data_IF_041469241964
#
_entry.id   IF_041469241964
#
_cell.length_a   1.000
_cell.length_b   1.000
_cell.length_c   1.000
_cell.angle_alpha   90.00
_cell.angle_beta   90.00
_cell.angle_gamma   90.00
#
_symmetry.space_group_name_H-M   'P 1'
#
loop_
_entity.id
_entity.type
_entity.pdbx_description
1 polymer ?
#
# COMPACT_ATOMS: atom_id res chain seq x y z
N UNK A 1 -12.39 37.68 19.51
CA UNK A 1 -12.43 36.54 17.91
C UNK A 1 -11.23 35.61 19.03
N UNK A 2 -12.32 34.61 19.46
CA UNK A 2 -10.74 33.30 20.14
C UNK A 2 -10.03 32.80 18.59
N UNK A 3 -8.77 32.58 19.41
CA UNK A 3 -7.61 32.18 17.96
C UNK A 3 -8.44 30.86 17.77
N UNK A 4 -8.45 30.62 16.54
CA UNK A 4 -9.33 28.89 16.26
C UNK A 4 -7.83 28.13 16.84
N UNK A 5 -8.18 26.90 17.59
CA UNK A 5 -6.41 25.97 17.78
C UNK A 5 -6.10 25.17 16.19
N UNK A 6 -4.91 24.96 16.32
CA UNK A 6 -4.70 24.41 15.49
C UNK A 6 -4.60 22.95 14.81
N UNK A 7 -5.45 22.76 16.08
CA UNK A 7 -6.40 20.95 16.02
C UNK A 7 -7.09 21.82 15.22
N UNK A 8 -8.29 22.06 15.44
CA UNK A 8 -9.53 22.61 15.09
C UNK A 8 -9.23 22.88 13.30
N UNK A 9 -8.21 23.43 12.91
CA UNK A 9 -7.73 24.06 11.81
C UNK A 9 -7.54 22.87 11.03
N UNK A 10 -6.60 21.52 11.44
CA UNK A 10 -6.41 20.57 10.87
C UNK A 10 -7.43 19.62 10.53
N UNK A 11 -8.23 19.71 11.38
CA UNK A 11 -9.69 18.74 10.64
C UNK A 11 -10.30 19.33 10.14
N UNK A 12 -10.48 20.62 9.55
CA UNK A 12 -11.84 20.95 8.62
C UNK A 12 -11.03 20.93 7.45
N UNK A 13 -9.45 21.19 7.79
CA UNK A 13 -8.62 20.63 6.23
C UNK A 13 -8.58 19.32 5.64
N UNK A 14 -8.55 18.62 6.96
CA UNK A 14 -9.05 16.98 6.74
C UNK A 14 -10.28 16.80 5.72
N UNK A 15 -11.99 17.46 6.64
CA UNK A 15 -12.76 17.01 6.06
C UNK A 15 -12.68 17.35 4.63
N UNK A 16 -11.89 19.15 4.22
CA UNK A 16 -12.24 19.23 2.92
C UNK A 16 -10.98 18.70 2.07
N UNK A 17 -10.34 18.57 2.28
CA UNK A 17 -8.99 17.89 1.08
C UNK A 17 -9.75 15.97 0.79
N UNK A 18 -10.26 15.79 1.68
CA UNK A 18 -10.87 13.72 1.71
C UNK A 18 -12.53 14.53 0.62
N UNK A 19 -13.52 15.23 0.82
CA UNK A 19 -14.26 15.61 0.48
C UNK A 19 -13.98 15.99 -0.95
N UNK A 20 -12.53 16.95 -1.21
CA UNK A 20 -12.47 17.35 -2.65
C UNK A 20 -11.71 16.82 -3.24
N UNK A 21 -10.93 15.48 -2.98
CA UNK A 21 -10.47 14.31 -3.43
C UNK A 21 -11.67 13.15 -3.59
N UNK A 22 -13.05 13.10 -2.95
CA UNK A 22 -13.69 11.94 -3.25
C UNK A 22 -14.56 12.71 -4.40
N UNK A 23 -15.14 14.14 -4.00
CA UNK A 23 -15.39 14.71 -5.45
C UNK A 23 -14.72 14.68 -6.75
N UNK A 24 -13.57 14.56 -6.49
CA UNK A 24 -12.66 14.98 -7.58
C UNK A 24 -12.49 13.48 -8.69
N UNK A 25 -13.01 12.29 -8.32
CA UNK A 25 -13.09 10.92 -8.22
C UNK A 25 -14.03 11.10 -9.21
N UNK A 26 -15.01 11.76 -9.39
CA UNK A 26 -16.24 11.54 -9.91
C UNK A 26 -16.22 12.93 -11.46
N UNK A 27 -14.94 13.65 -11.12
CA UNK A 27 -14.81 14.81 -12.08
C UNK A 27 -14.01 14.44 -13.12
N UNK A 28 -13.01 13.56 -13.15
CA UNK A 28 -11.89 12.73 -13.69
C UNK A 28 -12.17 11.91 -15.17
N UNK A 29 -12.09 11.90 -16.29
CA UNK A 29 -11.90 11.02 -16.88
C UNK A 29 -11.35 9.70 -16.92
N UNK A 30 -10.72 9.50 -16.00
CA UNK A 30 -9.66 8.43 -16.30
C UNK A 30 -10.17 7.42 -15.28
N UNK A 31 -10.70 7.08 -14.74
CA UNK A 31 -12.01 5.99 -13.78
C UNK A 31 -10.84 5.96 -12.78
N UNK A 32 -10.25 6.68 -12.01
CA UNK A 32 -9.37 6.39 -10.88
C UNK A 32 -10.09 5.66 -9.55
N UNK A 33 -11.28 5.02 -9.72
CA UNK A 33 -12.31 4.05 -9.19
C UNK A 33 -12.59 2.70 -9.35
N UNK A 34 -11.72 2.99 -10.96
CA UNK A 34 -12.02 1.30 -11.59
C UNK A 34 -11.78 -0.17 -10.58
N UNK A 35 -10.63 -0.62 -9.76
CA UNK A 35 -10.60 -1.31 -8.51
C UNK A 35 -11.14 -1.53 -8.09
N UNK A 36 -12.21 0.00 -7.26
CA UNK A 36 -13.42 -0.70 -6.41
C UNK A 36 -14.89 -0.74 -6.77
N UNK A 37 -15.20 -0.67 -8.47
CA UNK A 37 -16.26 -1.38 -8.67
C UNK A 37 -15.23 -2.55 -9.66
N UNK A 38 -15.21 -2.71 -10.42
CA UNK A 38 -14.93 -4.13 -11.61
C UNK A 38 -14.09 -4.97 -10.95
N UNK A 39 -13.49 -4.49 -9.38
CA UNK A 39 -12.66 -5.82 -8.92
C UNK A 39 -13.05 -6.40 -7.70
N UNK A 40 -13.30 -4.96 -6.66
CA UNK A 40 -13.31 -5.33 -5.52
C UNK A 40 -14.78 -5.51 -4.91
N UNK A 41 -16.14 -4.65 -5.32
CA UNK A 41 -17.40 -4.93 -5.27
C UNK A 41 -17.47 -6.24 -5.34
N UNK A 42 -17.25 -6.87 -6.69
CA UNK A 42 -17.44 -8.11 -7.36
C UNK A 42 -16.69 -9.62 -6.75
N UNK A 43 -15.72 -9.32 -6.25
CA UNK A 43 -14.93 -10.72 -5.03
C UNK A 43 -15.68 -10.57 -3.85
N UNK A 44 -15.96 -9.37 -2.93
CA UNK A 44 -16.40 -9.10 -1.84
C UNK A 44 -17.83 -9.11 -1.69
N UNK A 45 -18.66 -9.34 -2.50
CA UNK A 45 -20.00 -9.82 -3.04
C UNK A 45 -19.94 -11.55 -3.28
N UNK A 46 -18.82 -11.84 -3.91
CA UNK A 46 -19.03 -13.23 -3.97
C UNK A 46 -18.61 -14.13 -3.34
N UNK A 47 -17.51 -13.27 -2.06
CA UNK A 47 -18.02 -13.83 -0.38
C UNK A 47 -19.33 -13.98 0.21
N UNK A 48 -19.78 -12.93 0.37
CA UNK A 48 -21.00 -12.62 0.84
C UNK A 48 -21.98 -13.69 0.55
N UNK A 49 -22.23 -13.88 -0.73
CA UNK A 49 -23.01 -14.74 -1.53
C UNK A 49 -22.95 -16.29 -1.74
N UNK A 50 -21.55 -16.04 -0.67
CA UNK A 50 -21.15 -17.59 -0.46
C UNK A 50 -21.16 -18.54 -2.29
N UNK A 51 -20.45 -17.60 -2.87
CA UNK A 51 -20.32 -18.03 -4.41
C UNK A 51 -18.77 -17.84 -4.55
N UNK A 52 -17.97 -18.29 -3.56
CA UNK A 52 -16.28 -18.54 -3.47
C UNK A 52 -15.58 -17.75 -2.95
N UNK A 53 -14.64 -17.64 -2.09
CA UNK A 53 -13.64 -16.96 -1.72
C UNK A 53 -12.56 -16.81 -2.52
N UNK A 54 -12.46 -15.87 -3.14
CA UNK A 54 -10.60 -15.85 -3.91
C UNK A 54 -9.48 -15.86 -2.73
N UNK A 55 -8.38 -16.34 -3.34
CA UNK A 55 -7.36 -16.86 -2.06
C UNK A 55 -7.64 -18.19 -1.18
N UNK A 56 -9.19 -18.49 -1.67
CA UNK A 56 -9.15 -20.05 -0.47
C UNK A 56 -9.76 -20.97 -1.95
N UNK A 57 -10.76 -20.56 -2.91
CA UNK A 57 -10.81 -21.63 -3.81
C UNK A 57 -10.60 -21.72 -4.95
N UNK A 58 -10.00 -20.13 -5.06
CA UNK A 58 -8.82 -20.15 -6.69
C UNK A 58 -7.28 -18.79 -5.79
N UNK A 59 -7.00 -19.13 -7.12
CA UNK A 59 -5.46 -18.74 -6.86
C UNK A 59 -5.78 -16.80 -7.16
N UNK A 60 -5.09 -16.01 -6.24
CA UNK A 60 -5.65 -14.62 -6.10
C UNK A 60 -4.31 -13.91 -6.09
N UNK A 61 -4.52 -12.68 -6.76
CA UNK A 61 -3.44 -11.39 -6.81
C UNK A 61 -2.91 -10.96 -5.62
N UNK A 62 -3.83 -10.39 -4.68
CA UNK A 62 -3.48 -10.01 -3.71
C UNK A 62 -3.32 -11.01 -2.28
N UNK A 63 -2.48 -10.84 -1.30
CA UNK A 63 -2.49 -11.66 -0.05
C UNK A 63 -3.91 -11.45 0.67
N UNK A 64 -4.01 -12.83 1.26
CA UNK A 64 -5.26 -13.03 1.99
C UNK A 64 -6.61 -12.05 2.83
N UNK A 65 -5.98 -11.11 3.61
CA UNK A 65 -6.56 -10.21 4.56
C UNK A 65 -6.88 -8.96 3.43
N UNK A 66 -6.48 -9.09 2.26
CA UNK A 66 -6.70 -7.69 1.62
C UNK A 66 -8.20 -8.01 1.10
N UNK A 67 -9.00 -8.73 1.50
CA UNK A 67 -10.69 -9.22 1.64
C UNK A 67 -11.38 -8.20 2.03
N UNK A 68 -10.55 -8.37 3.56
CA UNK A 68 -11.31 -7.65 4.67
C UNK A 68 -11.63 -6.17 4.32
N UNK A 69 -11.01 -5.43 3.77
CA UNK A 69 -11.48 -3.71 3.90
C UNK A 69 -12.44 -4.06 2.75
N UNK A 70 -12.20 -5.11 1.51
CA UNK A 70 -13.43 -4.92 0.26
C UNK A 70 -14.55 -5.45 0.61
N UNK A 71 -14.67 -6.34 2.32
CA UNK A 71 -16.16 -6.64 2.92
C UNK A 71 -16.32 -5.80 3.83
N UNK A 72 -15.34 -5.17 4.33
CA UNK A 72 -15.57 -3.89 5.48
C UNK A 72 -16.81 -2.47 4.76
N UNK A 73 -15.97 -2.34 3.65
CA UNK A 73 -16.89 -1.56 2.63
C UNK A 73 -18.39 -1.35 2.39
N UNK A 74 -19.26 -2.91 2.37
CA UNK A 74 -20.36 -3.03 2.19
C UNK A 74 -21.50 -2.27 3.51
N UNK A 75 -20.59 -2.60 4.72
CA UNK A 75 -20.85 -2.11 5.86
C UNK A 75 -21.43 -0.30 5.63
N UNK A 76 -21.28 0.52 4.63
CA UNK A 76 -21.61 1.72 4.37
C UNK A 76 -22.05 1.81 3.06
N UNK A 77 -22.08 0.41 2.17
CA UNK A 77 -22.93 0.40 1.17
C UNK A 77 -24.40 1.18 1.12
N UNK A 78 -25.07 1.09 1.88
CA UNK A 78 -26.29 1.63 1.94
C UNK A 78 -26.95 3.00 1.98
N UNK A 79 -25.34 3.86 2.11
CA UNK A 79 -25.27 5.24 1.62
C UNK A 79 -25.74 5.84 0.56
N UNK A 80 -24.66 5.22 -0.02
CA UNK A 80 -24.90 5.50 -1.74
C UNK A 80 -24.06 4.60 -2.63
N UNK A 81 -24.45 3.17 -2.21
CA UNK A 81 -23.44 2.45 -3.05
C UNK A 81 -22.32 2.21 -2.76
N UNK A 82 -21.75 0.51 -3.25
CA UNK A 82 -20.28 0.42 -2.17
C UNK A 82 -19.29 1.24 -2.64
N UNK A 83 -19.11 2.13 -3.51
CA UNK A 83 -18.23 2.65 -4.21
C UNK A 83 -18.10 4.15 -3.38
N UNK A 84 -18.96 4.16 -2.79
CA UNK A 84 -19.21 5.64 -1.25
C UNK A 84 -18.30 4.80 -0.56
N UNK A 85 -19.51 4.13 0.05
CA UNK A 85 -19.00 3.04 0.97
C UNK A 85 -17.30 2.48 1.35
N UNK A 86 -16.68 2.39 0.02
CA UNK A 86 -15.30 2.28 0.29
C UNK A 86 -14.34 3.46 0.35
N UNK A 87 -14.89 4.80 0.30
CA UNK A 87 -14.52 5.94 0.41
C UNK A 87 -14.57 6.83 1.87
N UNK A 88 -16.03 6.17 2.07
CA UNK A 88 -15.76 6.23 4.07
C UNK A 88 -15.04 5.57 4.43
N UNK A 89 -15.08 4.39 4.32
CA UNK A 89 -14.22 3.42 4.89
C UNK A 89 -12.80 3.54 4.58
N UNK A 90 -12.07 4.32 3.80
CA UNK A 90 -10.63 4.86 3.48
C UNK A 90 -10.57 6.02 4.55
N UNK A 91 -11.31 6.89 4.84
CA UNK A 91 -11.34 8.33 5.06
C UNK A 91 -11.75 7.97 6.78
N UNK A 92 -12.28 6.95 7.23
CA UNK A 92 -12.42 6.71 8.30
C UNK A 92 -11.29 6.25 8.97
N UNK A 93 -10.69 5.21 8.03
CA UNK A 93 -9.53 5.10 8.60
C UNK A 93 -8.18 6.24 8.47
N UNK A 94 -8.24 6.83 7.95
CA UNK A 94 -7.38 8.00 7.81
C UNK A 94 -7.80 8.69 8.88
N UNK A 95 -8.93 8.80 9.27
CA UNK A 95 -8.99 10.02 10.59
C UNK A 95 -8.67 9.33 11.57
N UNK A 96 -8.55 7.94 11.83
CA UNK A 96 -8.34 7.21 12.70
C UNK A 96 -6.63 7.71 13.38
N UNK A 97 -6.42 7.46 11.93
CA UNK A 97 -4.76 7.24 12.33
C UNK A 97 -4.39 8.97 12.05
N UNK A 98 -4.97 9.87 11.56
CA UNK A 98 -4.82 11.21 11.46
C UNK A 98 -5.05 11.52 12.67
N UNK A 99 -6.24 11.29 13.76
CA UNK A 99 -5.97 11.71 14.92
C UNK A 99 -5.39 11.35 16.31
N UNK A 100 -4.34 9.82 16.02
CA UNK A 100 -3.56 9.70 16.52
C UNK A 100 -2.06 10.46 16.05
N UNK A 101 -1.59 10.75 14.94
CA UNK A 101 -0.57 11.74 14.57
C UNK A 101 -0.74 12.98 14.98
N UNK A 102 -1.89 13.79 14.85
CA UNK A 102 -2.63 14.99 15.62
C UNK A 102 -1.98 15.51 17.13
N UNK A 103 -2.92 14.07 17.63
CA UNK A 103 -3.00 14.29 19.45
C UNK A 103 -3.58 15.72 19.48
N UNK A 104 -3.07 16.23 20.60
CA UNK A 104 -3.27 17.47 21.26
C UNK A 104 -3.65 18.92 19.56
N UNK A 105 -2.33 18.49 19.00
CA UNK A 105 -2.46 19.82 18.28
C UNK A 105 -1.28 20.72 18.82
N UNK A 106 -0.47 19.91 19.89
CA UNK A 106 0.36 20.88 20.50
C UNK A 106 1.78 21.22 19.96
N UNK A 107 2.57 20.02 19.36
CA UNK A 107 3.72 19.73 19.27
C UNK A 107 3.54 19.88 17.46
N UNK A 108 4.83 20.86 17.18
CA UNK A 108 5.08 21.52 15.88
C UNK A 108 5.09 20.61 14.80
N UNK A 109 6.22 19.44 14.92
CA UNK A 109 6.02 18.23 14.40
C UNK A 109 5.31 17.33 13.91
N UNK A 110 4.29 17.27 14.83
CA UNK A 110 3.00 16.33 14.64
C UNK A 110 1.95 17.34 13.70
N UNK A 111 2.09 18.84 13.95
CA UNK A 111 1.06 19.40 12.89
C UNK A 111 1.78 19.40 11.28
N UNK A 112 3.41 19.43 11.41
CA UNK A 112 4.09 19.97 10.30
C UNK A 112 3.61 18.42 9.58
N UNK A 113 3.82 17.14 9.88
CA UNK A 113 3.67 15.83 9.38
C UNK A 113 2.04 15.58 8.80
N UNK A 114 1.13 16.26 9.87
CA UNK A 114 -0.08 16.13 9.53
C UNK A 114 -0.58 17.26 8.42
N UNK A 115 -0.36 18.31 8.23
CA UNK A 115 0.05 18.82 6.72
C UNK A 115 0.88 18.45 5.44
N UNK A 116 1.88 17.78 6.15
CA UNK A 116 2.32 17.35 4.99
C UNK A 116 1.50 16.18 4.35
N UNK A 117 1.06 15.46 4.93
CA UNK A 117 -0.15 14.02 4.67
C UNK A 117 -0.96 15.03 3.73
N UNK A 118 -1.50 15.64 4.59
CA UNK A 118 -2.98 16.18 3.76
C UNK A 118 -2.38 16.77 2.57
N UNK A 119 -1.34 17.59 2.16
CA UNK A 119 -1.35 18.27 1.23
C UNK A 119 -0.45 16.99 -0.18
N UNK A 120 -0.31 15.78 0.80
CA UNK A 120 0.39 14.54 0.22
C UNK A 120 -1.17 13.84 -0.31
N UNK A 121 -2.11 13.55 0.24
CA UNK A 121 -3.57 12.89 -0.47
C UNK A 121 -4.12 14.25 -1.45
N UNK A 122 -4.13 15.29 -1.45
CA UNK A 122 -4.37 16.37 -2.54
C UNK A 122 -3.91 16.08 -3.90
N UNK A 123 -2.34 15.95 -3.61
CA UNK A 123 -1.71 15.91 -4.34
C UNK A 123 -1.50 14.50 -5.40
N UNK A 124 -1.68 13.42 -4.48
CA UNK A 124 -1.83 12.07 -5.15
C UNK A 124 -3.30 11.73 -5.97
N UNK A 125 -4.53 12.87 -5.24
CA UNK A 125 -5.41 12.80 -5.61
C UNK A 125 -6.42 11.35 -5.23
N UNK A 126 -7.33 11.06 -6.39
CA UNK A 126 -8.18 10.02 -6.29
C UNK A 126 -7.69 8.78 -6.18
N UNK A 127 -6.70 8.43 -6.93
CA UNK A 127 -6.32 7.22 -6.99
C UNK A 127 -5.32 6.73 -5.65
N UNK A 128 -4.96 7.36 -4.41
CA UNK A 128 -4.61 7.48 -3.09
C UNK A 128 -6.29 6.92 -2.36
N UNK A 129 -7.40 7.25 -3.12
CA UNK A 129 -7.99 7.14 -1.77
C UNK A 129 -9.13 5.42 -2.40
N UNK A 130 -8.81 5.42 -3.86
CA UNK A 130 -9.81 4.36 -4.12
C UNK A 130 -8.68 2.94 -4.91
N UNK A 131 -7.88 2.97 -3.81
CA UNK A 131 -6.72 1.65 -4.23
C UNK A 131 -6.39 1.48 -2.54
N UNK A 132 -6.20 -0.21 -2.31
CA UNK A 132 -6.06 -0.69 -1.61
C UNK A 132 -4.98 0.00 -0.58
N UNK A 133 -4.30 0.77 -1.16
CA UNK A 133 -2.84 1.55 -0.34
C UNK A 133 -3.57 3.28 -0.08
N UNK A 134 -5.11 3.07 -0.08
CA UNK A 134 -5.39 4.17 1.03
C UNK A 134 -6.10 3.77 2.45
N UNK A 135 -6.30 2.49 2.32
CA UNK A 135 -6.66 1.76 3.70
C UNK A 135 -5.20 1.23 4.64
N UNK A 136 -4.46 0.86 3.11
CA UNK A 136 -3.23 0.33 4.60
C UNK A 136 -2.16 1.32 5.27
N UNK A 137 -1.84 2.59 4.41
CA UNK A 137 -1.17 3.96 4.65
C UNK A 137 -1.50 3.99 6.26
N UNK A 138 -2.84 4.83 6.10
CA UNK A 138 -2.96 4.82 7.71
C UNK A 138 -2.68 3.37 8.37
N UNK A 139 -2.88 2.45 8.60
CA UNK A 139 -2.83 1.56 9.41
C UNK A 139 -0.67 1.13 9.41
N UNK A 140 -0.10 1.69 8.60
CA UNK A 140 1.31 1.71 8.58
C UNK A 140 1.69 2.94 9.68
N UNK A 141 1.16 4.56 9.33
CA UNK A 141 1.23 5.56 9.83
C UNK A 141 0.81 4.89 11.73
N UNK A 142 -0.03 4.38 11.88
CA UNK A 142 -0.19 4.10 13.18
C UNK A 142 0.88 3.24 13.63
N UNK A 143 1.25 2.49 13.04
CA UNK A 143 2.04 1.26 13.16
C UNK A 143 3.69 1.68 13.35
N UNK A 144 3.71 2.98 12.38
CA UNK A 144 4.97 3.75 12.35
C UNK A 144 4.83 4.45 14.03
N UNK A 145 4.24 5.49 14.23
CA UNK A 145 3.75 5.92 15.30
C UNK A 145 4.14 5.21 17.03
N UNK A 146 4.28 3.76 16.72
CA UNK A 146 4.20 2.98 17.59
C UNK A 146 5.51 2.17 17.93
N UNK A 147 6.03 2.08 16.79
CA UNK A 147 7.28 1.17 16.95
C UNK A 147 8.15 1.16 18.36
N UNK A 148 8.43 2.46 19.10
CA UNK A 148 9.44 2.43 19.98
C UNK A 148 8.17 1.88 21.62
N UNK A 149 6.84 2.90 21.91
CA UNK A 149 6.64 2.39 22.45
C UNK A 149 6.04 1.54 22.72
N UNK A 150 5.09 0.90 21.58
CA UNK A 150 4.11 -0.69 21.74
C UNK A 150 4.71 -1.41 20.21
N UNK A 151 6.10 -2.19 20.13
CA UNK A 151 6.32 -2.71 19.33
C UNK A 151 5.51 -3.92 19.00
N UNK A 152 5.21 -4.29 19.74
CA UNK A 152 4.22 -5.65 19.61
C UNK A 152 3.04 -5.42 18.78
N UNK A 153 1.94 -4.02 19.38
CA UNK A 153 1.10 -3.34 18.50
C UNK A 153 1.37 -2.72 17.07
N UNK A 154 2.14 -2.21 16.96
CA UNK A 154 3.25 -1.82 15.58
C UNK A 154 2.94 -2.89 14.46
N UNK A 155 3.76 -4.01 14.96
CA UNK A 155 4.03 -5.82 14.37
C UNK A 155 2.94 -5.68 14.10
N UNK A 156 2.15 -6.04 14.68
CA UNK A 156 0.64 -6.63 14.53
C UNK A 156 0.19 -5.64 13.35
N UNK A 157 0.11 -4.91 13.54
CA UNK A 157 -0.32 -3.75 12.34
C UNK A 157 -0.08 -3.77 11.05
N UNK A 158 1.50 -3.76 11.11
CA UNK A 158 2.65 -4.03 9.86
C UNK A 158 2.21 -5.40 9.29
N UNK A 159 1.99 -6.27 10.21
CA UNK A 159 1.86 -7.69 9.19
C UNK A 159 0.71 -7.78 8.92
N UNK A 160 -0.31 -7.24 9.97
CA UNK A 160 -2.09 -7.32 8.77
C UNK A 160 -2.06 -6.48 8.26
N UNK A 161 -0.90 -5.07 7.43
CA UNK A 161 -1.19 -4.40 6.59
C UNK A 161 -0.24 -5.00 5.21
N UNK A 162 0.67 -6.23 5.48
CA UNK A 162 1.68 -6.59 4.69
C UNK A 162 0.60 -7.99 4.20
N UNK A 163 -0.20 -8.56 4.96
CA UNK A 163 -1.24 -9.42 4.71
C UNK A 163 -2.22 -8.74 3.79
N UNK A 164 -2.20 -7.71 3.69
CA UNK A 164 -3.39 -6.59 3.06
C UNK A 164 -2.80 -6.34 1.61
N UNK A 165 -1.92 -5.96 1.40
CA UNK A 165 -0.89 -5.21 0.41
C UNK A 165 0.48 -5.52 1.01
N UNK A 166 1.71 -5.90 0.09
CA UNK A 166 2.77 -6.77 0.58
C UNK A 166 3.64 -5.44 0.71
N UNK A 167 3.93 -4.38 0.01
CA UNK A 167 4.72 -3.34 0.75
C UNK A 167 5.04 -2.72 1.95
N UNK A 168 4.12 -2.69 3.36
CA UNK A 168 4.44 -2.67 4.51
C UNK A 168 5.49 -3.95 5.12
N UNK A 169 5.69 -4.87 4.49
CA UNK A 169 6.98 -5.38 4.53
C UNK A 169 8.16 -4.82 4.38
N UNK A 170 8.73 -4.06 3.29
CA UNK A 170 9.60 -3.10 3.36
C UNK A 170 9.68 -2.26 5.03
N UNK A 171 8.99 -1.47 5.31
CA UNK A 171 8.43 -0.55 6.42
C UNK A 171 9.07 -1.70 7.78
N UNK A 172 8.06 -3.16 8.04
CA UNK A 172 8.57 -3.74 9.05
C UNK A 172 9.41 -4.54 9.06
N UNK A 173 11.08 -4.83 7.65
CA UNK A 173 11.80 -5.01 7.73
C UNK A 173 12.99 -3.98 8.11
N UNK A 174 12.44 -2.60 7.75
CA UNK A 174 13.48 -1.46 8.06
C UNK A 174 13.38 -1.37 9.72
N UNK A 175 11.87 -2.00 10.40
CA UNK A 175 11.51 -1.66 11.95
C UNK A 175 12.49 -2.64 12.62
N UNK A 176 12.77 -3.86 12.27
CA UNK A 176 13.59 -4.91 12.74
C UNK A 176 14.69 -5.03 12.52
N UNK A 177 15.31 -4.31 11.26
CA UNK A 177 16.96 -3.46 11.69
C UNK A 177 16.89 -2.61 12.77
N UNK A 178 16.10 -1.46 12.66
CA UNK A 178 16.15 -0.62 13.56
C UNK A 178 15.93 -0.29 14.84
N UNK A 179 14.93 -1.29 15.00
CA UNK A 179 14.42 -1.18 16.75
C UNK A 179 15.06 -2.54 17.86
N UNK A 180 15.19 -2.05 18.59
CA UNK A 180 16.04 -3.00 20.37
C UNK A 180 14.88 -4.03 20.18
N UNK A 181 13.91 -3.77 20.29
CA UNK A 181 12.85 -4.89 20.49
C UNK A 181 12.19 -5.65 19.62
N UNK A 182 13.88 -6.06 18.80
CA UNK A 182 13.56 -6.57 17.09
C UNK A 182 12.62 -8.09 17.79
N UNK A 183 12.72 -8.59 18.72
CA UNK A 183 11.66 -10.08 19.36
C UNK A 183 10.37 -9.46 19.26
N UNK A 184 9.50 -8.43 19.62
CA UNK A 184 8.59 -8.23 19.77
C UNK A 184 8.40 -8.05 18.13
N UNK A 185 8.90 -7.20 16.86
CA UNK A 185 8.54 -7.59 15.73
C UNK A 185 8.31 -8.36 15.07
N UNK A 186 9.62 -9.64 15.22
CA UNK A 186 9.26 -10.48 14.55
C UNK A 186 8.02 -11.58 15.11
N UNK A 187 7.68 -11.60 16.71
CA UNK A 187 6.95 -12.06 17.20
C UNK A 187 5.37 -11.84 16.58
N UNK A 188 5.33 -10.39 16.28
CA UNK A 188 4.16 -9.79 15.80
C UNK A 188 3.79 -10.28 14.65
N UNK A 189 4.69 -10.60 13.80
CA UNK A 189 4.74 -11.47 12.32
C UNK A 189 4.37 -12.24 12.27
N UNK A 190 4.82 -13.06 13.10
CA UNK A 190 4.61 -14.67 12.57
C UNK A 190 3.60 -14.98 13.69
N UNK A 191 2.90 -14.29 14.51
CA UNK A 191 1.13 -14.46 14.74
C UNK A 191 0.76 -14.25 13.67
N UNK A 192 0.17 -12.87 13.47
CA UNK A 192 -0.56 -12.50 12.32
C UNK A 192 -0.39 -13.25 11.35
N UNK A 193 0.95 -13.88 10.38
CA UNK A 193 1.17 -14.77 9.24
C UNK A 193 0.64 -16.33 9.77
N UNK A 194 0.69 -16.94 10.87
CA UNK A 194 0.44 -17.86 11.48
C UNK A 194 -0.87 -18.14 11.52
N UNK A 195 -1.93 -16.80 11.89
CA UNK A 195 -3.08 -16.76 12.76
C UNK A 195 -3.77 -16.73 10.73
N UNK A 196 -3.48 -16.23 9.78
CA UNK A 196 -3.60 -15.67 8.35
C UNK A 196 -3.53 -17.60 7.37
N UNK A 197 -2.52 -17.63 7.61
CA UNK A 197 -2.35 -19.41 7.29
C UNK A 197 -3.30 -20.56 7.72
N UNK A 198 -3.19 -20.46 9.21
CA UNK A 198 -4.10 -21.75 9.74
C UNK A 198 -5.86 -21.25 9.36
N UNK A 199 -6.27 -20.19 9.15
CA UNK A 199 -7.17 -19.44 8.76
C UNK A 199 -7.51 -19.93 7.46
N UNK A 200 -6.67 -19.85 6.41
CA UNK A 200 -6.90 -20.36 5.20
C UNK A 200 -6.92 -21.61 4.75
N UNK A 201 -6.24 -22.39 5.86
CA UNK A 201 -5.78 -24.30 5.58
C UNK A 201 -7.00 -24.36 6.24
N UNK A 202 -7.82 -24.04 7.41
CA UNK A 202 -9.11 -24.27 7.66
C UNK A 202 -10.04 -24.30 6.93
N UNK A 203 -9.97 -23.13 5.95
CA UNK A 203 -11.14 -23.26 5.26
C UNK A 203 -10.94 -23.50 3.68
N UNK A 204 -9.96 -24.61 3.64
CA UNK A 204 -9.70 -25.29 2.84
C UNK A 204 -8.88 -25.11 1.56
N UNK A 205 -8.32 -23.58 2.05
CA UNK A 205 -7.20 -23.36 0.94
C UNK A 205 -5.77 -22.70 0.97
N UNK A 206 -5.57 -24.09 1.58
CA UNK A 206 -3.98 -24.27 1.48
C UNK A 206 -3.17 -24.37 0.22
N UNK A 207 -3.73 -24.98 -0.98
CA UNK A 207 -3.02 -24.74 -2.42
C UNK A 207 -3.03 -23.34 -2.71
N UNK A 208 -3.94 -22.29 -2.14
CA UNK A 208 -4.02 -20.97 -2.61
C UNK A 208 -2.92 -19.93 -1.80
N UNK A 209 -2.76 -20.17 -0.57
CA UNK A 209 -2.26 -19.23 0.44
C UNK A 209 -1.19 -18.34 -0.04
N UNK A 210 -0.59 -18.61 -1.00
CA UNK A 210 0.39 -18.35 -1.83
C UNK A 210 0.35 -17.23 -2.95
N UNK A 211 -0.74 -17.59 -3.29
CA UNK A 211 -1.38 -17.76 -4.98
C UNK A 211 -0.95 -15.81 -5.18
N UNK A 212 -0.95 -15.15 -4.54
CA UNK A 212 -0.58 -13.63 -5.04
C UNK A 212 0.94 -13.72 -5.56
N UNK A 213 1.90 -14.71 -4.84
CA UNK A 213 3.38 -14.55 -5.00
C UNK A 213 3.73 -15.23 -6.48
N UNK A 214 2.85 -16.25 -6.60
CA UNK A 214 3.03 -16.92 -7.93
C UNK A 214 2.49 -15.83 -9.09
N UNK A 215 1.31 -15.42 -8.93
CA UNK A 215 0.78 -14.32 -9.85
C UNK A 215 1.53 -13.17 -10.28
N UNK A 216 2.16 -13.08 -9.69
CA UNK A 216 3.66 -11.91 -9.77
C UNK A 216 4.48 -12.14 -10.48
N UNK A 217 4.76 -13.54 -10.71
CA UNK A 217 5.55 -14.50 -11.43
C UNK A 217 5.14 -13.89 -13.33
N UNK A 218 3.93 -14.21 -12.89
CA UNK A 218 3.16 -14.07 -15.06
C UNK A 218 2.85 -12.52 -15.16
N UNK A 219 3.29 -11.65 -14.21
CA UNK A 219 3.18 -9.94 -14.82
C UNK A 219 3.63 -9.63 -15.90
N UNK A 220 3.66 -8.95 -16.92
CA UNK A 220 4.26 -8.35 -18.08
C UNK A 220 4.66 -7.35 -17.26
N UNK A 221 5.56 -6.06 -18.46
CA UNK A 221 6.08 -4.92 -17.62
C UNK A 221 4.96 -3.76 -17.88
N UNK A 222 4.03 -3.04 -16.69
CA UNK A 222 3.57 -2.04 -16.74
C UNK A 222 3.89 -0.81 -16.91
N UNK A 223 3.17 0.31 -17.86
CA UNK A 223 3.37 1.41 -18.28
C UNK A 223 4.01 2.43 -17.10
N UNK A 224 3.92 2.40 -15.99
CA UNK A 224 4.47 2.94 -14.54
C UNK A 224 5.36 2.42 -14.10
N UNK A 225 5.94 1.28 -13.99
CA UNK A 225 6.74 1.06 -13.68
C UNK A 225 8.28 1.77 -14.23
N UNK A 226 9.20 2.29 -13.60
CA UNK A 226 10.36 2.86 -13.81
C UNK A 226 10.97 2.32 -15.28
N UNK A 227 11.84 0.80 -14.83
CA UNK A 227 12.23 0.32 -15.94
C UNK A 227 11.03 0.09 -17.31
N UNK A 228 9.75 0.80 -17.42
CA UNK A 228 8.94 0.81 -18.69
C UNK A 228 9.56 1.95 -19.40
N UNK A 229 10.37 2.64 -19.25
CA UNK A 229 10.73 4.25 -19.90
C UNK A 229 10.76 4.19 -21.14
N UNK A 230 12.10 3.23 -21.13
CA UNK A 230 12.72 2.96 -22.72
C UNK A 230 11.78 2.22 -23.56
N UNK A 231 10.62 1.57 -23.24
CA UNK A 231 9.52 1.16 -24.23
C UNK A 231 8.64 2.25 -24.05
N UNK A 232 8.50 3.16 -23.44
CA UNK A 232 7.72 4.13 -23.50
C UNK A 232 8.04 4.77 -24.36
N UNK A 233 9.49 5.10 -24.45
CA UNK A 233 10.20 6.30 -25.56
C UNK A 233 9.79 5.50 -26.84
N UNK A 234 10.12 4.35 -26.64
CA UNK A 234 10.21 3.50 -28.28
C UNK A 234 8.49 3.12 -28.98
N UNK A 235 7.64 3.20 -28.25
CA UNK A 235 6.41 3.80 -28.80
C UNK A 235 5.95 4.79 -29.09
N UNK A 236 6.30 5.83 -28.05
CA UNK A 236 6.20 7.45 -28.15
C UNK A 236 6.96 7.41 -29.99
N UNK A 237 8.07 7.08 -30.41
CA UNK A 237 9.40 7.47 -31.52
C UNK A 237 8.14 6.35 -32.62
N UNK A 238 6.68 5.85 -32.32
CA UNK A 238 6.73 4.87 -33.55
C UNK A 238 7.29 3.50 -33.65
N UNK A 239 8.88 3.21 -33.20
CA UNK A 239 9.64 2.30 -33.46
C UNK A 239 8.71 0.88 -33.29
N UNK A 240 8.98 0.16 -34.14
CA UNK A 240 8.09 -1.34 -35.12
C UNK A 240 8.41 -1.66 -34.00
N UNK A 241 6.76 -2.93 -33.42
CA UNK A 241 7.74 -3.96 -31.92
C UNK A 241 6.97 -2.94 -30.61
N UNK A 242 7.48 -1.79 -30.90
CA UNK A 242 7.38 -0.95 -29.67
C UNK A 242 5.89 -0.42 -29.06
N UNK A 243 4.90 -1.04 -28.03
CA UNK A 243 3.60 -0.39 -28.29
C UNK A 243 2.77 -0.34 -26.77
N UNK A 244 1.94 0.33 -26.28
CA UNK A 244 0.88 0.28 -24.97
C UNK A 244 -0.48 -0.81 -25.43
N UNK A 245 -0.76 -1.39 -24.55
CA UNK A 245 -1.39 -2.08 -24.56
C UNK A 245 -2.33 -2.36 -23.43
N UNK A 246 -3.88 -2.95 -23.51
CA UNK A 246 -4.36 -2.97 -22.61
C UNK A 246 -5.00 -4.15 -21.89
N UNK A 247 -3.91 -4.76 -21.11
CA UNK A 247 -4.52 -6.56 -20.07
C UNK A 247 -5.86 -6.33 -19.65
N UNK A 248 -6.68 -7.18 -20.20
CA UNK A 248 -8.06 -7.36 -19.84
C UNK A 248 -8.17 -8.55 -18.53
N UNK A 249 -7.00 -9.21 -18.53
CA UNK A 249 -7.10 -10.23 -17.29
C UNK A 249 -6.22 -9.72 -16.31
N UNK A 250 -5.55 -8.55 -16.46
CA UNK A 250 -5.17 -7.95 -15.41
C UNK A 250 -5.46 -6.53 -14.77
N UNK A 251 -6.94 -6.35 -15.84
CA UNK A 251 -6.93 -4.63 -15.73
C UNK A 251 -5.94 -3.63 -15.76
N UNK A 252 -4.65 -3.85 -16.51
CA UNK A 252 -3.62 -2.86 -16.10
C UNK A 252 -3.04 -2.51 -17.79
N UNK A 253 -2.58 -1.40 -17.88
CA UNK A 253 -1.61 -1.06 -19.34
C UNK A 253 -0.49 -1.63 -18.72
N UNK A 254 0.07 -2.18 -19.95
CA UNK A 254 1.38 -3.01 -20.09
C UNK A 254 1.82 -2.50 -21.65
N UNK A 255 3.71 -2.63 -21.64
CA UNK A 255 3.92 -1.73 -22.83
C UNK A 255 5.12 -3.59 -23.41
N UNK A 256 5.08 -3.37 -24.52
CA UNK A 256 5.72 -4.08 -25.59
C UNK A 256 7.14 -3.79 -26.11
N UNK A 257 8.40 -4.30 -26.32
CA UNK A 257 9.24 -3.78 -27.33
C UNK A 257 10.12 -5.00 -27.31
N UNK A 258 11.20 -4.83 -27.85
CA UNK A 258 12.20 -5.70 -28.71
C UNK A 258 13.09 -5.83 -26.85
N UNK A 259 13.13 -7.39 -26.75
CA UNK A 259 13.94 -7.92 -25.32
C UNK A 259 12.99 -7.66 -24.32
N UNK A 260 11.37 -7.78 -24.31
CA UNK A 260 11.37 -7.23 -22.96
C UNK A 260 10.87 -8.77 -21.92
N UNK A 261 10.65 -9.65 -22.66
CA UNK A 261 10.59 -11.17 -21.80
C UNK A 261 11.92 -11.18 -20.60
N UNK A 262 13.41 -11.04 -21.40
CA UNK A 262 14.60 -11.43 -20.64
C UNK A 262 14.59 -9.91 -19.33
N UNK A 263 13.86 -8.74 -20.10
CA UNK A 263 13.82 -7.51 -18.99
C UNK A 263 12.70 -7.83 -17.77
N UNK A 264 11.40 -8.48 -18.16
CA UNK A 264 10.57 -8.72 -17.52
C UNK A 264 11.04 -10.00 -16.37
N UNK A 265 12.17 -10.87 -16.71
CA UNK A 265 12.18 -11.88 -15.84
C UNK A 265 13.57 -11.14 -14.98
N UNK A 266 14.28 -10.72 -15.16
CA UNK A 266 15.44 -10.22 -14.46
C UNK A 266 14.85 -8.82 -13.36
N UNK A 267 13.66 -8.60 -13.34
CA UNK A 267 13.51 -7.52 -12.69
C UNK A 267 13.28 -8.07 -11.08
N UNK A 268 12.37 -9.18 -10.80
CA UNK A 268 12.20 -9.62 -9.56
C UNK A 268 13.65 -10.29 -9.17
N UNK A 269 14.51 -11.01 -9.94
CA UNK A 269 16.13 -11.06 -9.01
C UNK A 269 16.34 -9.81 -8.54
N UNK A 270 16.51 -8.54 -9.59
CA UNK A 270 17.27 -6.82 -9.25
C UNK A 270 16.08 -6.55 -8.73
N UNK A 271 14.87 -6.58 -7.98
CA UNK A 271 14.16 -6.31 -6.68
C UNK A 271 14.90 -6.97 -5.49
N UNK A 272 14.84 -8.22 -5.14
CA UNK A 272 15.44 -8.88 -4.12
C UNK A 272 16.74 -8.56 -3.84
N UNK A 273 17.72 -8.61 -4.64
CA UNK A 273 19.26 -7.47 -4.87
C UNK A 273 18.82 -6.64 -4.23
N UNK A 274 18.62 -5.76 -4.95
CA UNK A 274 17.96 -4.24 -4.38
C UNK A 274 18.02 -4.45 -2.66
N UNK A 275 16.97 -5.16 -2.73
CA UNK A 275 16.28 -5.03 -1.33
C UNK A 275 17.15 -5.56 0.09
N UNK A 276 18.10 -6.60 -0.63
CA UNK A 276 18.59 -7.30 0.55
C UNK A 276 20.11 -5.88 0.61
N UNK A 277 20.23 -5.60 -0.48
CA UNK A 277 21.74 -4.69 -0.15
C UNK A 277 21.05 -3.42 0.48
N UNK A 278 19.84 -2.75 0.47
CA UNK A 278 19.36 -1.81 1.08
C UNK A 278 19.41 -2.16 2.73
N UNK A 279 18.56 -3.75 2.88
CA UNK A 279 18.83 -4.05 4.08
C UNK A 279 19.74 -4.27 4.42
N UNK A 280 21.17 -4.86 4.23
CA UNK A 280 22.48 -4.89 4.75
C UNK A 280 23.16 -3.31 5.06
N UNK A 281 22.69 -2.48 4.36
CA UNK A 281 23.26 -0.95 4.58
C UNK A 281 22.69 -0.57 5.61
N UNK A 282 21.38 -0.83 5.82
CA UNK A 282 20.85 -0.65 7.37
C UNK A 282 21.63 -1.26 8.65
N UNK A 283 21.66 -3.04 8.17
CA UNK A 283 22.15 -3.39 9.28
C UNK A 283 23.70 -3.44 9.52
N UNK A 284 24.46 -3.07 8.74
CA UNK A 284 25.74 -2.36 8.92
C UNK A 284 25.11 -0.90 9.76
N UNK A 285 24.84 0.04 9.48
CA UNK A 285 24.22 1.23 10.18
C UNK A 285 23.99 0.96 11.78
N UNK A 286 23.03 0.06 11.80
CA UNK A 286 22.16 -0.28 12.88
C UNK A 286 23.65 -0.90 14.12
N UNK A 287 24.59 -1.37 13.62
CA UNK A 287 25.88 -2.51 14.14
C UNK A 287 26.75 -1.13 14.40
N UNK A 288 26.97 -0.13 13.89
CA UNK A 288 27.55 1.13 14.04
C UNK A 288 26.93 2.27 15.13
N UNK A 289 25.60 1.81 15.51
CA UNK A 289 24.68 2.76 16.54
C UNK A 289 24.59 3.59 16.05
N UNK A 290 23.95 4.05 14.50
CA UNK A 290 23.38 4.75 14.24
C UNK A 290 21.78 5.07 15.01
N UNK A 291 21.08 5.83 15.37
CA UNK A 291 20.27 6.16 15.81
C UNK A 291 19.24 6.00 15.43
N UNK A 292 17.92 5.13 16.04
CA UNK A 292 16.83 4.93 15.53
C UNK A 292 15.91 6.12 14.54
N UNK A 293 16.25 7.63 15.12
CA UNK A 293 15.60 8.57 15.24
C UNK A 293 16.05 8.98 13.09
N UNK A 294 17.54 8.39 12.66
CA UNK A 294 17.96 8.69 11.52
C UNK A 294 18.00 7.70 10.62
N UNK A 295 18.33 6.92 11.47
CA UNK A 295 18.26 5.03 10.34
C UNK A 295 16.84 4.15 10.02
N UNK A 296 15.45 4.55 11.04
CA UNK A 296 14.35 3.79 10.63
C UNK A 296 13.55 4.61 9.64
N UNK A 297 13.71 6.44 8.98
CA UNK A 297 13.32 6.73 8.24
C UNK A 297 13.47 6.74 6.94
N UNK A 298 15.33 6.96 7.09
CA UNK A 298 16.20 6.56 6.06
C UNK A 298 15.90 5.31 5.50
N UNK A 299 15.51 4.21 6.03
CA UNK A 299 15.80 2.95 5.58
C UNK A 299 14.70 2.61 4.94
N UNK A 300 13.59 3.09 6.22
CA UNK A 300 12.18 2.78 5.14
C UNK A 300 12.05 3.10 4.01
N UNK A 301 12.06 4.54 3.74
CA UNK A 301 12.04 5.60 2.96
C UNK A 301 12.95 4.42 1.87
N UNK A 302 14.15 4.24 1.97
CA UNK A 302 15.24 3.50 0.95
C UNK A 302 14.64 2.29 0.39
N UNK A 303 13.98 0.96 1.34
CA UNK A 303 13.44 0.02 1.03
C UNK A 303 11.92 0.05 0.53
N UNK A 304 11.30 1.20 0.55
CA UNK A 304 9.96 1.66 -0.55
C UNK A 304 10.66 1.63 -1.83
N UNK A 305 11.29 2.74 -1.83
CA UNK A 305 11.66 3.35 -2.82
C UNK A 305 12.40 1.95 -3.69
N UNK A 306 13.00 1.24 -3.40
CA UNK A 306 13.88 -0.04 -3.94
C UNK A 306 12.57 -0.54 -4.23
N UNK A 307 11.39 -0.89 -3.59
CA UNK A 307 10.36 -1.64 -4.31
C UNK A 307 9.49 -1.29 -4.92
N UNK A 308 9.59 0.61 -5.10
CA UNK A 308 9.03 0.78 -6.34
C UNK A 308 9.59 1.00 -7.63
N UNK A 309 11.01 1.46 -7.97
CA UNK A 309 12.21 1.66 -8.55
C UNK A 309 12.16 0.31 -9.10
N UNK A 310 12.46 -1.16 -8.48
CA UNK A 310 13.24 -2.07 -9.42
C UNK A 310 11.39 -2.82 -9.37
N UNK A 311 10.97 -2.80 -9.33
CA UNK A 311 9.27 -3.17 -9.68
C UNK A 311 8.87 -2.87 -11.36
N UNK A 312 8.92 -4.81 -11.76
CA UNK A 312 8.06 -4.53 -13.20
C UNK A 312 6.61 -4.39 -13.43
N UNK A 313 5.71 -4.07 -11.78
CA UNK A 313 4.58 -3.73 -11.55
C UNK A 313 4.61 -2.01 -10.68
N UNK A 314 4.12 -0.93 -11.55
CA UNK A 314 4.07 -0.06 -11.66
C UNK A 314 2.21 0.57 -10.73
N UNK A 315 2.31 1.45 -10.32
CA UNK A 315 0.89 2.19 -10.02
C UNK A 315 0.92 3.41 -9.26
N UNK A 316 0.32 4.71 -10.28
CA UNK A 316 0.60 5.92 -9.43
C UNK A 316 0.51 6.31 -7.59
N UNK A 317 -0.18 5.61 -7.23
CA UNK A 317 -0.59 5.06 -5.90
C UNK A 317 0.54 4.91 -4.99
N UNK A 318 1.45 4.01 -5.63
CA UNK A 318 2.85 3.65 -5.06
C UNK A 318 3.54 4.69 -4.02
N UNK A 319 3.29 5.52 -4.72
CA UNK A 319 3.72 7.27 -4.24
C UNK A 319 3.45 7.66 -2.63
N UNK A 320 1.90 7.09 -2.22
CA UNK A 320 1.29 7.15 -0.82
C UNK A 320 2.42 6.19 -0.04
N UNK A 321 3.18 5.27 -0.68
CA UNK A 321 3.98 4.27 0.42
C UNK A 321 4.93 5.02 1.42
N UNK A 322 5.36 5.95 0.68
CA UNK A 322 6.16 7.38 1.57
C UNK A 322 5.88 7.63 2.58
N UNK A 323 4.61 8.35 2.58
CA UNK A 323 3.79 8.87 3.90
C UNK A 323 4.44 8.54 5.28
N UNK A 324 4.48 6.79 5.57
CA UNK A 324 4.76 6.75 6.51
C UNK A 324 6.28 6.82 6.89
N UNK A 325 6.92 6.68 5.81
CA UNK A 325 8.62 7.13 6.26
C UNK A 325 9.21 8.57 6.19
N UNK A 326 8.49 9.67 5.49
CA UNK A 326 8.79 10.84 5.26
C UNK A 326 8.10 11.66 6.61
#
# INVERSE_FOLDING_TARGET
MESVSRRAVLWTLFVLVHAFVAWLSFALPNEPMGDVYRVYEPWSTQALEGRGIVGIAEAWVYPQLALVPMVLAHAFAWIAGYTIGWALLVTLMDAVAFAVLVGRGRSTGRVVAAGFWLAFVLLVGPVGLYRLDGFTVPIVVLACLWLVGRPWAAALLLAAATWIKVWPAAVLAAAVVAVRRRAALIGGALVISALTIIAVVVAGGGAHAFGFVTEQATRGLQVEAPIATPYLWGALLGIPGFSVSYSFDLLTFQVTGTEIDPVIAAMTPVLVVAMLLIAGLGAVAAVRGVRFVTLFPTLSTALVLGFIVTNKVGSPQYLVWLVPSL
#
